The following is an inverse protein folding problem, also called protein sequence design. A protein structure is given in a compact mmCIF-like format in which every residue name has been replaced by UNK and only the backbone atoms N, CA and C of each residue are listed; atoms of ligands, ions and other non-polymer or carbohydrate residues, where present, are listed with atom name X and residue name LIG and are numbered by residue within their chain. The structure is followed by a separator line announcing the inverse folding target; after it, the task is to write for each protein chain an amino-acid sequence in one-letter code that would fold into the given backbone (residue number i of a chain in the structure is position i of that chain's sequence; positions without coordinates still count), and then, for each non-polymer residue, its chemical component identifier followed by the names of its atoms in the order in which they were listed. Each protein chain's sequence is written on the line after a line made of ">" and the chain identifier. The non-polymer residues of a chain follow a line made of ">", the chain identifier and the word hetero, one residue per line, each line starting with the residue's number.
data_IF_231727093714
#
_entry.id   IF_231727093714
#
_cell.length_a   1.000
_cell.length_b   1.000
_cell.length_c   1.000
_cell.angle_alpha   90.00
_cell.angle_beta   90.00
_cell.angle_gamma   90.00
#
_symmetry.space_group_name_H-M   'P 1'
#
loop_
_entity.id
_entity.type
_entity.pdbx_description
1 polymer ?
#
# COMPACT_ATOMS: atom_id res chain seq x y z
N UNK A 1 -26.94 -7.75 6.90
CA UNK A 1 -25.79 -6.42 6.88
C UNK A 1 -24.83 -6.81 6.69
N UNK A 2 -24.05 -6.53 6.00
CA UNK A 2 -22.51 -6.89 5.38
C UNK A 2 -21.76 -6.42 6.41
N UNK A 3 -21.10 -6.82 7.13
CA UNK A 3 -20.35 -6.86 8.71
C UNK A 3 -19.05 -6.40 7.91
N UNK A 4 -18.11 -5.74 8.68
CA UNK A 4 -17.15 -5.28 7.88
C UNK A 4 -16.19 -6.65 8.16
N UNK A 5 -15.56 -6.92 6.89
CA UNK A 5 -14.95 -8.13 6.41
C UNK A 5 -13.78 -8.26 7.36
N UNK A 6 -13.43 -7.90 8.03
CA UNK A 6 -13.17 -7.66 9.15
C UNK A 6 -12.82 -7.50 10.46
N UNK A 7 -13.26 -8.10 11.48
CA UNK A 7 -12.78 -7.86 12.93
C UNK A 7 -12.10 -5.99 12.99
N UNK A 8 -12.25 -5.68 14.30
CA UNK A 8 -10.62 -4.60 14.61
C UNK A 8 -9.19 -5.43 14.77
N UNK A 9 -9.84 -6.94 15.59
CA UNK A 9 -8.50 -7.92 16.06
C UNK A 9 -7.77 -8.12 14.48
N UNK A 10 -8.57 -8.53 13.86
CA UNK A 10 -8.20 -9.42 12.53
C UNK A 10 -7.38 -7.96 11.59
N UNK A 11 -8.30 -6.91 12.12
CA UNK A 11 -7.73 -5.51 10.98
C UNK A 11 -6.05 -5.45 11.62
N UNK A 12 -5.89 -5.28 12.90
CA UNK A 12 -4.34 -5.14 13.71
C UNK A 12 -3.76 -5.90 12.89
N UNK A 13 -3.62 -7.53 13.13
CA UNK A 13 -2.98 -8.37 12.62
C UNK A 13 -2.94 -8.71 11.45
N UNK A 14 -3.84 -8.13 10.56
CA UNK A 14 -3.60 -7.51 8.62
C UNK A 14 -2.05 -6.65 8.56
N UNK A 15 -2.80 -5.45 9.79
CA UNK A 15 -1.50 -4.52 9.81
C UNK A 15 -0.01 -4.82 10.03
N UNK A 16 -0.52 -5.99 11.13
CA UNK A 16 1.09 -6.69 11.21
C UNK A 16 1.66 -7.42 10.25
N UNK A 17 1.07 -7.78 9.67
CA UNK A 17 1.51 -8.84 8.06
C UNK A 17 1.78 -8.02 7.38
N UNK A 18 1.15 -6.69 7.12
CA UNK A 18 1.68 -5.45 6.02
C UNK A 18 3.42 -5.51 6.62
N UNK A 19 3.67 -4.95 7.83
CA UNK A 19 4.88 -4.76 8.26
C UNK A 19 5.90 -5.83 7.99
N UNK A 20 5.59 -6.86 8.28
CA UNK A 20 6.63 -7.66 8.00
C UNK A 20 6.59 -8.13 6.44
N UNK A 21 5.85 -7.85 5.37
CA UNK A 21 5.80 -8.07 4.67
C UNK A 21 6.82 -7.66 4.00
N UNK A 22 6.74 -6.02 4.09
CA UNK A 22 7.40 -4.76 3.78
C UNK A 22 8.84 -5.30 4.57
N UNK A 23 9.08 -5.35 5.43
CA UNK A 23 10.18 -5.76 6.36
C UNK A 23 11.24 -6.90 5.72
N UNK A 24 10.28 -8.20 5.03
CA UNK A 24 10.79 -9.53 4.44
C UNK A 24 11.53 -8.39 2.28
N UNK A 25 10.63 -7.60 2.44
CA UNK A 25 11.12 -6.85 0.91
C UNK A 25 11.99 -6.16 1.46
N UNK A 26 12.25 -5.39 2.13
CA UNK A 26 13.46 -4.67 2.71
C UNK A 26 14.98 -5.52 3.12
N UNK A 27 14.63 -6.46 3.80
CA UNK A 27 16.07 -7.67 3.72
C UNK A 27 16.09 -8.23 2.18
N UNK A 28 15.09 -8.48 1.34
CA UNK A 28 15.52 -8.98 0.02
C UNK A 28 16.46 -7.74 -0.90
N UNK A 29 16.60 -6.85 -0.55
CA UNK A 29 16.89 -5.41 -1.34
C UNK A 29 15.74 -4.89 -2.42
N UNK A 30 14.62 -5.54 -2.23
CA UNK A 30 13.54 -4.32 -2.78
C UNK A 30 13.06 -3.44 -1.96
N UNK A 31 13.46 -2.09 -2.51
CA UNK A 31 13.32 -1.21 -1.85
C UNK A 31 12.30 -0.08 -2.53
N UNK A 32 11.21 0.63 -1.79
CA UNK A 32 10.03 1.49 -2.64
C UNK A 32 9.33 0.49 -3.77
N UNK A 33 8.60 -0.57 -3.29
CA UNK A 33 7.42 -1.02 -3.40
C UNK A 33 6.22 -1.14 -2.94
N UNK A 34 5.06 -1.18 -3.71
CA UNK A 34 3.27 -1.00 -2.79
C UNK A 34 3.23 -2.08 -2.55
N UNK A 35 2.83 -2.33 -1.52
CA UNK A 35 2.48 -3.67 -1.23
C UNK A 35 0.66 -3.58 -0.51
N UNK A 36 -0.03 -4.18 -1.87
CA UNK A 36 -1.16 -4.27 -1.73
C UNK A 36 -2.39 -4.91 -0.62
N UNK A 37 -2.54 -4.37 0.44
CA UNK A 37 -3.69 -5.49 1.20
C UNK A 37 -5.18 -5.81 0.26
N UNK A 38 -5.19 -7.13 0.05
CA UNK A 38 -5.94 -7.73 -0.42
C UNK A 38 -6.69 -9.06 0.58
N UNK A 39 -8.33 -8.65 0.53
CA UNK A 39 -9.01 -8.79 1.68
C UNK A 39 -9.74 -10.16 0.77
N UNK A 40 -10.23 -11.43 1.19
CA UNK A 40 -10.97 -12.27 0.08
C UNK A 40 -12.35 -12.00 0.27
N UNK A 41 -13.13 -11.42 1.31
CA UNK A 41 -14.58 -11.24 1.37
C UNK A 41 -15.43 -12.24 1.61
N UNK A 42 -14.34 -13.28 1.72
CA UNK A 42 -15.55 -14.89 2.10
C UNK A 42 -15.78 -14.65 3.33
N UNK A 43 -17.24 -14.98 3.98
CA UNK A 43 -17.43 -15.22 4.79
C UNK A 43 -16.75 -15.98 5.78
N UNK A 44 -15.90 -16.50 5.72
CA UNK A 44 -14.96 -17.65 6.53
C UNK A 44 -14.47 -17.44 7.48
N UNK A 45 -14.69 -17.29 9.07
CA UNK A 45 -13.57 -16.18 9.93
C UNK A 45 -12.75 -16.67 9.63
N UNK A 46 -11.97 -17.88 9.17
CA UNK A 46 -10.69 -18.60 8.71
C UNK A 46 -9.91 -17.84 7.49
N UNK A 47 -11.16 -17.91 6.47
CA UNK A 47 -10.24 -16.96 5.13
C UNK A 47 -10.18 -15.33 5.59
N UNK A 48 -8.62 -15.84 5.18
CA UNK A 48 -8.15 -13.95 5.91
C UNK A 48 -8.08 -12.63 4.85
N UNK A 49 -7.17 -12.27 4.64
CA UNK A 49 -6.54 -11.60 3.88
C UNK A 49 -4.67 -11.20 3.25
N UNK A 50 -4.51 -11.29 2.48
CA UNK A 50 -3.21 -11.49 2.11
C UNK A 50 -2.21 -9.89 1.54
N UNK A 51 -0.83 -10.27 1.11
CA UNK A 51 -0.53 -9.08 0.83
C UNK A 51 0.10 -9.35 -0.82
N UNK A 52 -0.31 -8.44 -1.77
CA UNK A 52 0.66 -8.51 -2.74
C UNK A 52 1.60 -7.91 -3.34
N UNK A 53 2.77 -7.83 -3.41
CA UNK A 53 3.97 -6.59 -4.01
C UNK A 53 4.02 -6.56 -5.48
N UNK A 54 3.63 -5.43 -6.00
CA UNK A 54 3.61 -4.78 -7.11
C UNK A 54 5.09 -4.46 -7.43
N UNK A 55 6.16 -5.72 -8.22
CA UNK A 55 7.43 -5.38 -8.16
C UNK A 55 7.65 -4.34 -9.86
N UNK A 56 6.49 -4.16 -10.76
CA UNK A 56 6.42 -3.59 -12.22
C UNK A 56 6.20 -2.02 -11.90
N UNK A 57 5.90 -1.30 -10.49
CA UNK A 57 6.01 -0.39 -10.16
C UNK A 57 6.67 0.24 -8.93
N UNK A 58 7.83 0.13 -9.26
CA UNK A 58 8.68 1.10 -8.00
C UNK A 58 7.73 2.78 -7.89
N UNK A 59 7.88 2.87 -6.47
CA UNK A 59 7.41 3.93 -5.76
C UNK A 59 8.70 5.34 -6.33
N UNK A 60 8.41 6.00 -6.13
CA UNK A 60 9.23 7.34 -6.09
C UNK A 60 10.21 7.58 -4.72
N UNK A 61 11.55 7.97 -5.35
CA UNK A 61 12.46 8.50 -4.07
C UNK A 61 11.72 9.47 -3.36
N UNK A 62 12.07 9.96 -2.07
CA UNK A 62 11.95 11.38 -1.80
C UNK A 62 12.17 12.81 -2.58
N UNK A 63 13.69 12.20 -3.37
CA UNK A 63 13.82 13.28 -4.13
C UNK A 63 12.73 13.35 -5.33
N UNK A 64 12.59 12.51 -5.90
CA UNK A 64 11.41 12.04 -6.82
C UNK A 64 9.97 12.54 -6.72
N UNK A 65 9.55 12.48 -5.21
CA UNK A 65 8.88 12.77 -5.32
C UNK A 65 8.32 14.40 -4.81
N UNK A 66 9.86 14.79 -4.15
CA UNK A 66 9.92 16.69 -4.59
C UNK A 66 9.91 17.36 -5.83
N UNK A 67 10.35 16.52 -7.03
CA UNK A 67 10.84 16.74 -7.95
C UNK A 67 8.86 16.50 -9.06
N UNK A 68 8.40 15.96 -8.25
CA UNK A 68 7.18 15.41 -8.93
C UNK A 68 6.05 16.14 -7.97
N UNK A 69 6.08 16.69 -7.20
CA UNK A 69 5.21 17.86 -6.47
C UNK A 69 5.43 19.04 -6.65
N UNK A 70 6.61 19.48 -7.30
CA UNK A 70 7.02 20.86 -7.60
C UNK A 70 5.97 20.72 -8.79
N UNK A 71 6.50 20.20 -10.32
CA UNK A 71 6.08 20.00 -11.39
C UNK A 71 4.35 19.67 -11.12
N UNK A 72 3.60 19.23 -10.17
CA UNK A 72 2.45 19.17 -9.90
C UNK A 72 2.42 20.58 -9.45
N UNK A 73 2.81 21.40 -8.80
CA UNK A 73 2.27 22.67 -8.41
C UNK A 73 2.31 23.71 -10.01
N UNK A 74 3.50 23.44 -10.59
CA UNK A 74 3.82 24.41 -11.76
C UNK A 74 2.70 24.56 -12.46
N UNK A 75 1.53 23.12 -13.06
CA UNK A 75 0.84 22.68 -13.98
C UNK A 75 -0.63 23.27 -12.98
N UNK A 76 -0.35 23.18 -12.00
CA UNK A 76 -1.52 23.89 -11.35
C UNK A 76 -1.98 25.30 -11.40
N UNK A 77 -0.73 26.09 -11.55
CA UNK A 77 -0.77 27.17 -11.87
C UNK A 77 -1.22 27.96 -13.56
N UNK A 78 -0.87 27.22 -14.26
CA UNK A 78 -0.76 27.34 -15.43
C UNK A 78 -2.16 27.08 -15.80
N UNK A 79 -2.74 26.14 -15.53
CA UNK A 79 -4.20 25.78 -15.67
C UNK A 79 -5.14 26.50 -15.24
N UNK A 80 -4.71 27.90 -14.06
CA UNK A 80 -5.89 28.87 -13.65
C UNK A 80 -5.77 30.15 -14.02
N UNK A 81 -4.60 30.19 -15.17
CA UNK A 81 -4.39 31.08 -16.15
C UNK A 81 -5.56 31.16 -17.35
#
# INVERSE_FOLDING_TARGET
>A
MAGIFLTAKQMYDFKKSEERTNAKLKRAGFKNFHTYPIVCGCPDPTCGGWHEVDLSRPLPTNEECDKILKNHSQTKKIKKL
#
